data_IF_954928428368
#
_entry.id   IF_954928428368
#
_cell.length_a   1.000
_cell.length_b   1.000
_cell.length_c   1.000
_cell.angle_alpha   90.00
_cell.angle_beta   90.00
_cell.angle_gamma   90.00
#
_symmetry.space_group_name_H-M   'P 1'
#
loop_
_entity.id
_entity.type
_entity.pdbx_description
1 polymer ?
#
# COMPACT_ATOMS: atom_id res chain seq x y z
N UNK A 1 23.49 25.70 -20.96
CA UNK A 1 22.21 25.66 -20.18
C UNK A 1 21.29 24.29 -20.83
N UNK A 2 21.05 23.44 -20.10
CA UNK A 2 20.69 22.74 -20.41
C UNK A 2 19.05 23.56 -20.10
N UNK A 3 17.69 23.03 -20.92
CA UNK A 3 16.48 23.41 -20.46
C UNK A 3 15.87 22.91 -19.44
N UNK A 4 14.98 24.05 -18.68
CA UNK A 4 14.60 23.07 -16.74
C UNK A 4 13.11 22.48 -17.25
N UNK A 5 13.96 21.32 -16.99
CA UNK A 5 12.15 20.69 -16.40
C UNK A 5 11.33 21.46 -15.60
N UNK A 6 10.06 20.94 -16.09
CA UNK A 6 8.99 21.68 -14.90
C UNK A 6 8.96 20.10 -13.96
N UNK A 7 9.67 20.58 -12.71
CA UNK A 7 9.97 19.88 -11.81
C UNK A 7 8.17 19.94 -11.61
N UNK A 8 7.40 18.56 -11.61
CA UNK A 8 5.96 18.51 -10.58
C UNK A 8 6.07 18.73 -9.44
N UNK A 9 4.88 19.31 -8.79
CA UNK A 9 5.21 19.83 -7.24
C UNK A 9 5.96 18.48 -6.71
N UNK A 10 6.73 18.83 -6.36
CA UNK A 10 7.17 17.53 -5.10
C UNK A 10 5.81 17.42 -4.23
N UNK A 11 6.25 15.90 -3.84
CA UNK A 11 5.23 15.68 -2.87
C UNK A 11 5.25 16.12 -1.86
N UNK A 12 4.12 16.64 -0.88
CA UNK A 12 3.85 17.72 -0.03
C UNK A 12 4.55 17.31 1.46
N UNK A 13 4.34 15.77 1.51
CA UNK A 13 4.88 15.28 2.29
C UNK A 13 5.31 13.98 2.11
N UNK A 14 6.54 13.23 2.53
CA UNK A 14 6.60 11.21 2.49
C UNK A 14 6.23 11.06 3.69
N UNK A 15 5.60 9.53 3.29
CA UNK A 15 5.30 8.98 4.67
C UNK A 15 6.63 8.10 5.03
N UNK A 16 7.47 8.80 6.35
CA UNK A 16 8.44 8.05 7.07
C UNK A 16 8.06 7.76 8.48
N UNK A 17 8.87 7.10 8.84
CA UNK A 17 8.65 6.66 10.32
C UNK A 17 8.52 7.74 11.48
N UNK A 18 9.30 9.09 10.98
CA UNK A 18 9.38 10.00 11.77
C UNK A 18 8.04 11.06 11.35
N UNK A 19 7.57 10.74 10.87
CA UNK A 19 5.50 11.17 10.46
C UNK A 19 4.69 10.43 11.07
N UNK A 20 5.02 9.39 11.23
CA UNK A 20 4.07 8.15 11.96
C UNK A 20 4.13 8.48 13.61
N UNK A 21 5.70 8.83 13.84
CA UNK A 21 5.90 9.16 15.26
C UNK A 21 5.58 10.47 15.66
N UNK A 22 5.77 11.02 15.09
CA UNK A 22 4.86 12.63 15.65
C UNK A 22 3.44 13.45 15.40
N UNK A 23 2.91 11.72 14.70
CA UNK A 23 1.18 12.28 14.35
C UNK A 23 1.26 13.13 13.28
N UNK A 24 0.05 13.87 13.30
CA UNK A 24 -0.46 14.64 12.41
C UNK A 24 -0.74 14.07 10.50
N UNK A 25 -0.46 12.71 10.82
CA UNK A 25 -1.24 11.77 9.40
C UNK A 25 -2.21 12.54 9.18
N UNK A 26 -3.55 12.27 10.52
CA UNK A 26 -4.70 12.43 9.76
C UNK A 26 -4.89 14.06 9.94
N UNK A 27 -4.45 14.89 10.40
CA UNK A 27 -4.80 16.38 10.31
C UNK A 27 -4.36 17.05 8.89
N UNK A 28 -3.58 16.05 8.02
CA UNK A 28 -3.47 16.21 6.37
C UNK A 28 -3.85 15.35 5.57
N UNK A 29 -4.48 14.03 6.46
CA UNK A 29 -5.40 13.75 5.37
C UNK A 29 -7.04 14.96 5.06
N UNK A 30 -7.63 14.63 6.49
CA UNK A 30 -8.26 15.82 6.59
C UNK A 30 -8.70 16.98 6.07
N UNK A 31 -7.05 18.20 6.26
CA UNK A 31 -7.21 18.99 5.25
C UNK A 31 -7.41 18.97 3.65
N UNK A 32 -6.61 17.65 3.39
CA UNK A 32 -7.09 17.16 1.86
C UNK A 32 -8.49 16.76 1.30
N UNK A 33 -9.19 15.90 2.11
CA UNK A 33 -10.64 15.30 2.13
C UNK A 33 -11.32 15.89 3.55
N UNK A 34 -11.70 16.78 3.93
CA UNK A 34 -12.39 17.27 5.08
C UNK A 34 -13.63 15.97 5.19
N UNK A 35 -14.32 15.43 4.59
CA UNK A 35 -14.80 14.26 4.90
C UNK A 35 -14.84 13.41 5.28
N UNK A 36 -13.35 13.18 5.28
CA UNK A 36 -12.61 11.94 5.60
C UNK A 36 -13.20 11.38 7.28
N UNK A 37 -13.78 10.22 7.46
CA UNK A 37 -13.64 9.78 8.57
C UNK A 37 -12.87 9.09 8.79
N UNK A 38 -11.47 9.86 10.17
CA UNK A 38 -10.58 9.08 10.37
C UNK A 38 -11.00 8.27 11.84
N UNK A 39 -10.12 7.58 12.60
CA UNK A 39 -10.49 6.18 13.64
C UNK A 39 -9.64 7.22 14.49
N UNK A 40 -10.44 7.17 15.87
CA UNK A 40 -9.44 7.92 16.90
C UNK A 40 -8.43 6.83 17.10
N UNK A 41 -7.00 7.15 18.54
CA UNK A 41 -6.36 6.78 18.79
C UNK A 41 -7.08 5.65 19.29
N UNK A 42 -7.89 5.57 20.34
CA UNK A 42 -8.50 4.62 21.66
C UNK A 42 -8.71 3.57 20.35
N UNK A 43 -9.70 4.21 18.99
CA UNK A 43 -10.48 3.07 18.31
C UNK A 43 -8.94 1.93 17.45
N UNK A 44 -7.96 2.55 17.05
CA UNK A 44 -6.96 1.86 16.72
C UNK A 44 -6.55 1.10 17.65
N UNK A 45 -5.87 1.58 19.23
CA UNK A 45 -5.60 0.84 20.26
C UNK A 45 -6.66 -0.47 20.38
N UNK A 46 -7.43 -0.28 20.29
CA UNK A 46 -8.78 -1.16 20.89
C UNK A 46 -9.10 -2.22 20.03
N UNK A 47 -8.78 -1.87 17.95
CA UNK A 47 -8.58 -2.80 17.36
C UNK A 47 -7.50 -3.41 16.98
N UNK A 48 -6.08 -2.97 17.06
CA UNK A 48 -5.20 -3.77 17.88
C UNK A 48 -5.09 -4.60 19.18
N UNK A 49 -5.41 -4.30 19.93
CA UNK A 49 -5.53 -5.49 21.01
C UNK A 49 -6.17 -6.52 20.33
N UNK A 50 -7.47 -6.32 20.35
CA UNK A 50 -8.50 -7.30 19.62
C UNK A 50 -7.90 -8.32 18.33
N UNK A 51 -6.91 -7.73 17.84
CA UNK A 51 -6.15 -8.67 17.03
C UNK A 51 -5.22 -9.44 17.49
N UNK A 52 -4.59 -8.83 18.45
CA UNK A 52 -3.30 -9.54 19.50
C UNK A 52 -4.04 -10.33 20.35
N UNK A 53 -5.20 -10.26 20.99
CA UNK A 53 -5.64 -11.46 21.53
C UNK A 53 -5.73 -12.47 20.89
N UNK A 54 -6.41 -12.56 19.24
CA UNK A 54 -6.61 -13.68 18.01
C UNK A 54 -5.39 -14.24 17.78
N UNK A 55 -4.16 -13.90 18.21
CA UNK A 55 -2.58 -13.82 18.11
C UNK A 55 -2.29 -15.83 17.83
N UNK A 56 -2.42 -16.50 16.98
CA UNK A 56 -2.15 -17.73 16.56
C UNK A 56 -1.16 -18.80 17.72
N UNK A 57 -0.07 -17.66 17.37
CA UNK A 57 0.77 -18.33 18.43
C UNK A 57 1.92 -17.22 19.17
N UNK A 58 1.71 -17.42 20.61
CA UNK A 58 2.55 -16.50 21.25
C UNK A 58 4.54 -16.33 21.30
N UNK A 59 4.62 -15.60 21.08
CA UNK A 59 6.47 -15.34 21.46
C UNK A 59 6.77 -15.52 19.94
N UNK A 60 8.48 -15.14 20.08
CA UNK A 60 8.79 -15.16 18.71
C UNK A 60 8.88 -14.23 17.66
N UNK A 61 8.18 -13.06 17.96
CA UNK A 61 7.87 -11.75 17.30
C UNK A 61 6.28 -12.21 15.98
N UNK A 62 6.08 -11.43 15.14
CA UNK A 62 4.87 -11.28 13.96
C UNK A 62 5.54 -11.21 12.55
N UNK A 63 4.73 -11.83 12.05
CA UNK A 63 5.01 -11.30 10.75
C UNK A 63 3.36 -10.27 10.10
N UNK A 64 3.81 -9.51 9.07
CA UNK A 64 3.02 -8.43 8.77
C UNK A 64 2.97 -8.93 6.54
N UNK A 65 2.16 -9.24 6.67
CA UNK A 65 2.45 -9.53 5.09
C UNK A 65 2.16 -8.35 4.16
N UNK A 66 3.29 -8.00 3.51
CA UNK A 66 3.75 -6.91 2.37
C UNK A 66 2.90 -7.18 1.01
N UNK A 67 1.86 -6.82 0.87
CA UNK A 67 1.98 -6.88 -0.82
C UNK A 67 1.29 -5.65 -1.74
N UNK A 68 1.85 -4.51 -1.07
CA UNK A 68 1.45 -3.01 -1.31
C UNK A 68 3.20 -2.18 -1.74
N UNK A 69 2.49 -1.13 -0.47
CA UNK A 69 3.32 0.13 -0.34
C UNK A 69 4.37 -0.92 0.72
N UNK A 70 4.12 -1.77 1.58
CA UNK A 70 4.58 -1.63 2.89
C UNK A 70 6.27 -2.76 2.30
N UNK A 71 6.50 -3.20 0.78
CA UNK A 71 7.00 -3.68 0.19
C UNK A 71 8.21 -2.64 -0.15
N UNK A 72 7.98 -1.70 -0.07
CA UNK A 72 9.32 -0.17 -0.30
C UNK A 72 9.48 0.71 0.24
N UNK A 73 8.49 0.46 1.33
CA UNK A 73 8.19 1.57 2.74
C UNK A 73 7.62 1.31 3.53
N UNK A 74 8.09 0.07 4.63
CA UNK A 74 7.30 -0.11 5.46
C UNK A 74 7.30 0.74 6.76
N UNK A 75 8.35 2.03 6.66
CA UNK A 75 8.31 2.82 7.45
C UNK A 75 8.21 2.21 9.13
N UNK A 76 8.66 1.17 9.36
CA UNK A 76 8.68 -0.08 10.65
C UNK A 76 9.94 -0.39 10.78
N UNK A 77 10.57 -0.84 12.13
CA UNK A 77 11.77 -2.17 11.92
C UNK A 77 11.19 -3.19 11.81
N UNK A 78 11.89 -3.48 11.13
CA UNK A 78 11.97 -5.01 10.77
C UNK A 78 13.02 -5.41 11.34
N UNK A 79 13.21 -7.08 11.20
CA UNK A 79 14.17 -8.02 11.84
C UNK A 79 14.77 -8.61 10.70
N UNK A 80 13.74 -8.85 9.62
CA UNK A 80 13.91 -9.61 8.86
C UNK A 80 12.79 -9.63 7.75
N UNK A 81 12.61 -10.77 6.25
CA UNK A 81 12.17 -10.40 5.52
C UNK A 81 11.66 -11.70 4.33
N UNK A 82 11.04 -12.13 4.54
CA UNK A 82 11.28 -13.45 3.71
C UNK A 82 9.88 -13.89 2.83
N UNK A 83 10.26 -14.02 1.26
CA UNK A 83 9.13 -13.95 0.61
C UNK A 83 8.63 -15.03 0.84
N UNK A 84 7.24 -14.54 0.36
CA UNK A 84 5.65 -15.66 0.55
C UNK A 84 4.75 -15.31 -0.49
N UNK A 85 3.44 -16.15 -0.05
CA UNK A 85 2.72 -16.49 -1.22
C UNK A 85 1.06 -16.15 -0.11
N UNK A 86 0.33 -15.26 -0.36
CA UNK A 86 -0.64 -15.43 0.55
C UNK A 86 -1.30 -16.35 0.34
N UNK A 87 -2.35 -17.29 0.37
CA UNK A 87 -3.53 -17.99 -0.03
C UNK A 87 -4.75 -17.60 0.48
N UNK A 88 -5.87 -17.65 -0.77
CA UNK A 88 -7.08 -17.41 -0.54
C UNK A 88 -7.40 -15.26 -0.49
N UNK A 89 -6.17 -15.26 -0.83
CA UNK A 89 -6.30 -13.77 -0.98
C UNK A 89 -5.50 -13.28 -2.53
N UNK A 90 -6.15 -11.88 -3.51
CA UNK A 90 -5.59 -11.80 -4.60
C UNK A 90 -5.27 -9.91 -3.99
N UNK A 91 -4.48 -9.82 -4.81
CA UNK A 91 -4.44 -7.88 -4.55
C UNK A 91 -4.84 -7.50 -5.76
N UNK A 92 -5.86 -5.94 -5.72
CA UNK A 92 -6.50 -5.41 -6.68
C UNK A 92 -6.48 -4.18 -6.47
N UNK A 93 -6.50 -2.94 -7.39
CA UNK A 93 -7.14 -1.57 -7.41
C UNK A 93 -8.33 -1.63 -6.85
N UNK A 94 -8.53 -1.75 -5.80
CA UNK A 94 -9.57 -1.58 -5.31
C UNK A 94 -10.02 -0.24 -4.21
N UNK A 95 -9.10 0.45 -3.49
CA UNK A 95 -9.14 1.67 -2.38
C UNK A 95 -9.17 2.87 -3.26
N UNK A 96 -10.09 3.36 -3.42
CA UNK A 96 -10.26 5.37 -4.08
C UNK A 96 -9.51 5.77 -3.12
N UNK A 97 -8.14 6.83 -3.37
CA UNK A 97 -7.77 7.82 -2.57
C UNK A 97 -8.17 9.13 -2.62
N UNK A 98 -8.48 10.17 -1.98
CA UNK A 98 -8.98 11.29 -1.80
C UNK A 98 -8.15 12.61 -1.42
N UNK A 99 -7.30 11.71 -0.59
CA UNK A 99 -6.40 12.94 0.42
C UNK A 99 -5.53 12.22 0.35
N UNK A 100 -4.50 11.39 -0.38
CA UNK A 100 -2.97 10.54 -0.43
C UNK A 100 -2.83 10.74 -1.75
N UNK A 101 -2.93 10.14 -2.71
CA UNK A 101 -2.60 9.76 -4.15
C UNK A 101 -4.19 10.13 -5.23
N UNK A 102 -4.11 11.43 -4.60
CA UNK A 102 -5.25 11.51 -5.27
C UNK A 102 -5.98 12.93 -4.53
N UNK A 103 -7.36 13.58 -5.23
CA UNK A 103 -8.11 14.83 -4.74
C UNK A 103 -9.39 13.75 -4.72
N UNK A 104 -10.40 15.23 -4.56
CA UNK A 104 -11.93 14.82 -4.62
C UNK A 104 -12.31 14.77 -5.93
N UNK A 105 -11.87 15.58 -6.78
CA UNK A 105 -11.76 15.41 -8.45
C UNK A 105 -11.34 14.51 -8.37
N UNK A 106 -10.10 14.22 -8.66
CA UNK A 106 -9.51 13.19 -9.25
C UNK A 106 -8.70 11.63 -8.54
N UNK A 107 -10.04 11.31 -8.15
CA UNK A 107 -9.63 10.30 -7.05
C UNK A 107 -8.75 8.88 -7.27
N UNK A 108 -7.42 8.96 -7.12
CA UNK A 108 -6.26 8.16 -7.00
C UNK A 108 -6.92 6.74 -6.53
N UNK A 109 -6.53 5.81 -7.27
CA UNK A 109 -6.39 4.26 -6.93
C UNK A 109 -5.49 3.61 -6.42
N UNK A 110 -5.93 2.75 -4.96
CA UNK A 110 -4.79 2.05 -4.04
C UNK A 110 -5.10 0.36 -4.32
N UNK A 111 -3.77 -0.20 -4.03
CA UNK A 111 -4.16 -1.76 -3.71
C UNK A 111 -5.32 -1.83 -2.45
N UNK A 112 -5.80 -2.93 -2.76
CA UNK A 112 -6.15 -3.95 -1.50
C UNK A 112 -6.03 -5.08 -1.52
N UNK A 113 -5.99 -6.21 -0.64
CA UNK A 113 -5.61 -7.19 -0.52
C UNK A 113 -7.63 -7.72 -0.56
N UNK A 114 -7.86 -8.64 -1.77
CA UNK A 114 -8.86 -9.22 -1.83
C UNK A 114 -9.38 -10.60 -1.63
N UNK A 115 -10.29 -11.13 -1.02
CA UNK A 115 -10.59 -12.34 -0.88
C UNK A 115 -10.75 -13.34 -2.15
N UNK A 116 -10.02 -14.29 -2.28
CA UNK A 116 -9.86 -15.53 -3.65
C UNK A 116 -8.75 -15.50 -4.07
N UNK A 117 -8.25 -16.20 -4.67
CA UNK A 117 -6.90 -16.56 -5.75
C UNK A 117 -5.91 -16.31 -4.70
N UNK A 118 -4.63 -15.88 -5.32
CA UNK A 118 -3.34 -16.57 -4.57
C UNK A 118 -2.10 -14.79 -4.55
N UNK A 119 -1.87 -14.10 -3.73
CA UNK A 119 -1.14 -13.04 -3.86
C UNK A 119 0.54 -13.31 -3.58
N UNK A 120 1.50 -13.41 -4.46
CA UNK A 120 2.83 -13.51 -3.92
C UNK A 120 3.12 -11.86 -3.28
N UNK A 121 4.12 -11.72 -2.08
CA UNK A 121 4.82 -10.78 -1.73
C UNK A 121 5.81 -11.10 -0.89
N UNK A 122 5.81 -10.26 0.44
CA UNK A 122 6.71 -10.59 1.31
C UNK A 122 6.32 -10.80 3.02
N UNK A 123 6.69 -11.53 3.88
CA UNK A 123 6.50 -11.46 5.13
C UNK A 123 7.14 -10.53 5.90
N UNK A 124 6.76 -9.22 6.37
CA UNK A 124 8.24 -8.80 7.38
C UNK A 124 8.05 -8.92 8.94
N UNK A 125 9.17 -9.37 9.33
CA UNK A 125 9.01 -10.01 10.53
C UNK A 125 9.32 -9.10 11.79
N UNK A 126 8.63 -8.63 12.70
CA UNK A 126 8.95 -7.70 14.00
C UNK A 126 9.11 -8.61 15.34
N UNK A 127 10.46 -8.42 15.68
CA UNK A 127 10.79 -8.88 16.95
C UNK A 127 9.76 -8.84 18.19
N UNK A 128 9.75 -10.05 19.02
CA UNK A 128 8.81 -9.68 20.12
C UNK A 128 8.76 -8.40 20.85
N UNK A 129 9.77 -8.38 21.37
CA UNK A 129 10.10 -6.89 22.15
C UNK A 129 9.10 -5.69 21.42
N UNK A 130 9.01 -5.69 19.92
CA UNK A 130 9.30 -4.15 19.21
C UNK A 130 7.75 -4.81 18.78
N UNK A 131 7.18 -5.81 19.22
CA UNK A 131 5.63 -6.04 18.64
C UNK A 131 4.38 -4.87 18.98
N UNK A 132 4.67 -4.69 19.82
CA UNK A 132 3.57 -3.39 20.32
C UNK A 132 3.66 -2.06 19.93
N UNK A 133 4.96 -1.78 19.97
CA UNK A 133 5.54 -0.24 19.24
C UNK A 133 5.44 -0.33 17.76
N UNK A 134 5.91 -1.35 16.86
CA UNK A 134 6.09 -1.37 15.90
C UNK A 134 4.65 -1.67 15.16
N UNK A 135 3.49 -2.50 15.61
CA UNK A 135 2.24 -2.13 15.24
C UNK A 135 1.37 -0.50 15.75
N UNK A 136 1.56 -0.86 16.47
CA UNK A 136 1.41 0.70 16.87
C UNK A 136 1.41 1.89 15.69
N UNK A 137 2.69 2.09 15.36
CA UNK A 137 3.16 2.73 13.92
C UNK A 137 2.35 2.26 12.88
N UNK A 138 2.32 0.96 12.28
CA UNK A 138 1.58 0.41 11.51
C UNK A 138 0.28 0.62 11.38
N UNK A 139 -0.71 0.75 12.60
CA UNK A 139 -2.42 0.82 12.92
C UNK A 139 -2.41 2.78 12.11
N UNK A 140 -0.98 3.69 12.67
CA UNK A 140 -1.45 4.88 12.82
C UNK A 140 -1.43 4.81 11.34
N UNK A 141 -0.63 4.35 10.57
CA UNK A 141 -0.42 4.37 9.21
C UNK A 141 -1.57 3.73 8.43
N UNK A 142 -1.92 2.24 8.25
CA UNK A 142 -2.90 1.86 7.53
C UNK A 142 -4.01 1.45 8.32
N UNK A 143 -4.50 1.98 9.36
CA UNK A 143 -6.03 1.75 10.26
C UNK A 143 -6.08 3.53 10.39
N UNK A 144 -5.39 4.23 9.87
CA UNK A 144 -5.72 5.75 9.92
C UNK A 144 -7.51 6.24 9.91
N UNK A 145 -8.12 5.11 8.48
CA UNK A 145 -9.40 5.11 8.33
C UNK A 145 -9.68 4.42 7.99
N UNK A 146 -11.10 4.17 7.91
CA UNK A 146 -11.93 2.58 7.81
C UNK A 146 -11.68 1.68 6.45
N UNK A 147 -10.82 1.97 5.28
CA UNK A 147 -10.27 1.15 4.51
C UNK A 147 -9.91 0.03 4.29
N UNK A 148 -9.59 -0.29 5.77
CA UNK A 148 -8.84 -1.92 5.67
C UNK A 148 -9.63 -2.74 7.33
N UNK A 149 -9.44 -4.04 7.06
CA UNK A 149 -9.26 -5.14 8.06
C UNK A 149 -8.30 -5.25 8.34
N UNK A 150 -7.27 -5.56 9.19
CA UNK A 150 -6.18 -6.32 9.74
C UNK A 150 -7.19 -7.89 10.49
N UNK A 151 -6.06 -9.12 9.57
CA UNK A 151 -6.58 -10.24 9.75
C UNK A 151 -5.42 -11.21 10.19
N UNK A 152 -5.48 -12.54 10.41
CA UNK A 152 -4.59 -13.49 10.36
C UNK A 152 -5.21 -14.38 9.12
N UNK A 153 -3.72 -13.72 8.94
CA UNK A 153 -3.47 -14.99 6.97
C UNK A 153 -2.76 -16.43 6.65
N UNK A 154 -2.78 -17.34 6.61
CA UNK A 154 -2.20 -18.21 6.57
C UNK A 154 -0.87 -17.98 5.15
N UNK A 155 0.21 -17.66 5.50
CA UNK A 155 1.13 -17.35 3.97
C UNK A 155 2.05 -18.49 3.71
N UNK A 156 2.47 -18.99 2.67
CA UNK A 156 3.70 -20.01 2.13
C UNK A 156 4.70 -19.37 1.46
N UNK A 157 5.84 -20.52 1.63
CA UNK A 157 6.94 -20.25 0.91
C UNK A 157 6.94 -20.28 -0.84
N UNK A 158 7.56 -19.74 -1.68
CA UNK A 158 7.30 -19.79 -2.63
C UNK A 158 7.22 -21.32 -3.19
N UNK A 159 8.33 -22.21 -2.32
CA UNK A 159 7.96 -23.58 -2.31
C UNK A 159 6.74 -24.55 -1.57
N UNK A 160 6.05 -23.63 -1.48
CA UNK A 160 4.62 -24.28 -0.94
C UNK A 160 4.56 -24.86 0.45
N UNK A 161 6.03 -24.29 1.47
CA UNK A 161 5.72 -24.85 2.77
C UNK A 161 5.48 -23.68 3.82
N UNK A 162 4.42 -24.37 4.78
CA UNK A 162 3.99 -23.31 5.66
C UNK A 162 4.67 -22.20 6.31
N UNK A 163 4.61 -21.07 6.37
CA UNK A 163 5.28 -20.19 7.27
C UNK A 163 4.69 -19.60 8.32
N UNK A 164 3.21 -20.14 8.89
CA UNK A 164 2.81 -19.85 9.72
C UNK A 164 1.31 -18.52 9.26
N UNK A 165 0.62 -17.88 9.91
CA UNK A 165 -0.11 -17.00 10.05
C UNK A 165 0.68 -15.31 10.22
N UNK A 166 0.38 -14.64 9.37
CA UNK A 166 0.54 -13.27 9.17
C UNK A 166 -0.15 -11.95 9.05
N UNK A 167 -0.21 -11.10 9.52
CA UNK A 167 -1.26 -9.90 9.94
C UNK A 167 -1.14 -9.22 8.10
N UNK A 168 -2.55 -9.28 7.83
CA UNK A 168 -2.60 -8.35 6.32
C UNK A 168 -3.82 -7.25 6.46
N UNK A 169 -3.68 -6.57 5.89
CA UNK A 169 -4.63 -5.29 5.93
C UNK A 169 -5.38 -5.66 4.21
N UNK A 170 -6.66 -6.16 4.85
CA UNK A 170 -7.46 -6.89 3.99
C UNK A 170 -8.36 -5.19 3.47
N UNK A 171 -9.25 -5.27 2.21
CA UNK A 171 -9.77 -4.46 1.75
C UNK A 171 -11.18 -4.31 3.08
N UNK A 172 -11.69 -3.40 3.49
CA UNK A 172 -12.80 -3.66 3.83
C UNK A 172 -13.72 -3.16 2.72
N UNK A 173 -14.65 -4.29 2.45
CA UNK A 173 -15.80 -3.56 1.31
C UNK A 173 -16.72 -2.92 1.40
N UNK A 174 -17.36 -2.49 2.66
CA UNK A 174 -18.30 -1.76 3.53
C UNK A 174 -17.81 -0.47 3.49
N UNK A 175 -16.39 -0.46 3.41
CA UNK A 175 -15.71 0.47 3.42
C UNK A 175 -16.12 2.15 3.11
N UNK A 176 -15.82 3.55 3.38
CA UNK A 176 -16.38 4.19 1.94
C UNK A 176 -15.02 4.29 1.41
N UNK A 177 -13.98 3.91 1.15
CA UNK A 177 -12.65 4.25 0.42
C UNK A 177 -12.48 2.78 -0.70
N UNK A 178 -13.58 1.75 -0.27
CA UNK A 178 -14.14 0.62 -1.69
C UNK A 178 -14.63 0.99 -2.65
N UNK A 179 -14.00 0.80 -3.87
CA UNK A 179 -14.37 0.99 -5.20
C UNK A 179 -14.74 -0.48 -5.81
N UNK A 180 -15.58 -0.59 -6.22
CA UNK A 180 -16.04 -2.12 -6.83
C UNK A 180 -14.89 -1.86 -8.15
N UNK A 181 -14.71 -3.15 -8.88
CA UNK A 181 -14.14 -3.02 -10.11
C UNK A 181 -13.73 -2.59 -11.20
N UNK A 182 -13.13 -1.68 -11.58
CA UNK A 182 -13.84 -0.71 -12.50
C UNK A 182 -13.26 -1.23 -13.88
N UNK A 183 -13.68 -0.66 -15.12
CA UNK A 183 -13.32 -1.07 -16.64
C UNK A 183 -11.46 -0.60 -16.59
N UNK A 184 -11.10 -1.66 -17.10
CA UNK A 184 -9.70 -1.30 -17.18
C UNK A 184 -9.13 -0.19 -17.91
N UNK A 185 -10.02 -0.13 -18.51
CA UNK A 185 -9.67 1.92 -19.74
C UNK A 185 -9.72 3.16 -18.33
N UNK A 186 -10.75 3.17 -17.46
CA UNK A 186 -11.08 3.84 -16.19
C UNK A 186 -10.04 3.89 -15.01
N UNK A 187 -9.67 2.34 -15.24
CA UNK A 187 -8.42 1.91 -13.86
C UNK A 187 -7.79 2.64 -14.42
N UNK A 188 -7.10 2.40 -15.44
CA UNK A 188 -5.56 3.01 -16.48
C UNK A 188 -5.22 4.49 -16.40
N UNK A 189 -6.75 4.72 -16.58
CA UNK A 189 -7.03 6.68 -17.17
C UNK A 189 -7.29 7.12 -15.20
N UNK A 190 -7.39 6.20 -14.05
CA UNK A 190 -7.56 7.40 -13.09
C UNK A 190 -5.81 6.76 -12.35
N UNK A 191 -5.65 6.05 -12.59
CA UNK A 191 -3.62 5.34 -12.44
C UNK A 191 -2.90 6.38 -12.58
N UNK A 192 -3.39 7.17 -13.64
CA UNK A 192 -2.06 7.61 -14.51
C UNK A 192 -2.21 9.27 -14.77
N UNK A 193 -3.55 9.61 -13.99
CA UNK A 193 -3.86 10.90 -13.99
C UNK A 193 -3.69 11.62 -12.56
N UNK A 194 -4.17 10.32 -11.90
CA UNK A 194 -4.36 10.73 -10.58
C UNK A 194 -3.42 11.44 -9.79
N UNK A 195 -2.79 12.61 -8.25
CA UNK A 195 -2.24 13.17 -7.79
C UNK A 195 -2.71 13.83 -6.47
N UNK A 196 -1.83 13.76 -5.37
CA UNK A 196 -2.52 14.04 -4.26
C UNK A 196 -1.11 14.72 -3.40
N UNK A 197 -1.46 14.61 -2.30
CA UNK A 197 -0.53 15.34 -0.94
C UNK A 197 0.87 14.40 -1.01
N UNK A 198 0.70 13.17 -1.22
CA UNK A 198 1.63 12.20 -1.36
C UNK A 198 2.09 11.30 -2.38
N UNK A 199 2.01 12.31 -3.75
CA UNK A 199 2.67 11.54 -5.44
C UNK A 199 1.34 10.82 -5.68
N UNK A 200 1.75 10.79 -6.53
CA UNK A 200 1.05 10.46 -7.89
C UNK A 200 0.43 8.85 -7.90
N UNK A 201 -0.27 8.18 -8.29
CA UNK A 201 -1.20 6.77 -8.03
C UNK A 201 -0.14 5.99 -8.81
N UNK A 202 -0.11 6.41 -10.10
CA UNK A 202 1.24 5.89 -11.17
C UNK A 202 2.86 5.81 -10.33
N UNK A 203 2.74 6.68 -9.50
CA UNK A 203 3.85 6.65 -8.53
C UNK A 203 3.90 4.75 -7.58
N UNK A 204 3.06 5.46 -7.03
CA UNK A 204 2.41 3.95 -6.29
C UNK A 204 2.61 2.69 -6.71
N UNK A 205 2.14 3.09 -7.93
CA UNK A 205 1.97 1.47 -8.58
C UNK A 205 2.73 0.99 -9.58
N UNK A 206 4.16 1.83 -9.88
CA UNK A 206 5.34 1.70 -10.51
C UNK A 206 6.51 1.09 -9.32
N UNK A 207 6.55 1.52 -7.81
CA UNK A 207 7.26 1.22 -6.95
C UNK A 207 6.57 -0.05 -6.50
N UNK A 208 5.75 -0.35 -6.38
CA UNK A 208 5.05 -1.33 -5.92
C UNK A 208 5.46 -2.54 -7.00
N UNK A 209 5.01 -2.39 -8.21
CA UNK A 209 5.98 -3.23 -9.35
C UNK A 209 7.34 -3.27 -8.91
N UNK A 210 8.33 -2.52 -9.12
CA UNK A 210 9.76 -2.33 -9.27
C UNK A 210 9.96 -2.63 -7.95
N UNK A 211 9.47 -2.80 -6.56
CA UNK A 211 10.02 -3.52 -5.41
C UNK A 211 9.87 -4.95 -5.20
N UNK A 212 8.57 -5.46 -5.72
CA UNK A 212 8.21 -6.48 -6.19
C UNK A 212 9.40 -7.13 -6.89
N UNK A 213 9.68 -6.87 -8.07
CA UNK A 213 11.01 -6.71 -9.00
C UNK A 213 12.08 -6.79 -8.40
N UNK A 214 12.34 -6.37 -7.58
CA UNK A 214 13.37 -6.30 -6.70
C UNK A 214 14.07 -7.27 -5.68
N UNK A 215 12.89 -7.86 -5.47
CA UNK A 215 12.79 -9.28 -4.58
C UNK A 215 12.68 -10.87 -5.85
N UNK A 216 12.75 -10.16 -6.77
CA UNK A 216 12.57 -11.29 -7.77
C UNK A 216 11.12 -12.06 -7.94
N UNK A 217 9.91 -11.29 -7.58
CA UNK A 217 8.94 -11.45 -7.62
C UNK A 217 8.34 -10.50 -8.59
N UNK A 218 7.11 -11.23 -9.77
CA UNK A 218 6.65 -10.67 -10.77
C UNK A 218 5.07 -10.89 -10.11
N UNK A 219 4.13 -9.28 -10.74
CA UNK A 219 3.15 -9.50 -10.71
C UNK A 219 2.10 -9.56 -11.75
N UNK A 220 1.87 -10.52 -12.78
CA UNK A 220 0.76 -9.74 -14.07
C UNK A 220 -0.01 -9.01 -13.98
N UNK A 221 -0.56 -8.66 -13.33
CA UNK A 221 -1.53 -7.49 -13.27
C UNK A 221 -1.06 -5.65 -13.39
N UNK A 222 0.54 -5.89 -12.24
CA UNK A 222 1.12 -4.77 -12.07
C UNK A 222 2.07 -4.54 -13.30
N UNK A 223 2.52 -5.73 -14.20
CA UNK A 223 2.83 -5.49 -15.28
C UNK A 223 1.88 -4.87 -16.06
N UNK A 224 1.07 -5.78 -16.51
CA UNK A 224 0.46 -5.11 -17.65
C UNK A 224 -0.42 -3.87 -17.63
N UNK A 225 -0.52 -3.78 -16.01
CA UNK A 225 -1.22 -2.27 -16.08
C UNK A 225 -0.35 -1.02 -16.12
N UNK A 226 1.26 -1.45 -15.77
CA UNK A 226 2.56 -0.62 -16.05
C UNK A 226 2.55 -0.54 -17.01
N UNK A 227 2.51 -1.14 -18.31
CA UNK A 227 2.66 -1.16 -19.59
C UNK A 227 1.36 -0.01 -20.30
N UNK A 228 -0.09 -0.14 -20.00
CA UNK A 228 -1.05 0.58 -20.31
C UNK A 228 -1.12 1.58 -19.54
N UNK A 229 -0.50 2.14 -18.75
CA UNK A 229 0.02 3.93 -17.55
C UNK A 229 0.69 4.57 -18.41
N UNK A 230 1.46 3.86 -18.74
CA UNK A 230 3.15 4.27 -19.47
C UNK A 230 2.40 4.77 -20.90
N UNK A 231 1.69 3.93 -21.51
CA UNK A 231 1.59 3.88 -22.86
C UNK A 231 0.40 5.49 -22.93
N UNK A 232 -0.77 5.32 -21.68
CA UNK A 232 -1.55 6.05 -21.40
C UNK A 232 -0.95 7.46 -21.32
N UNK A 233 0.05 8.17 -20.67
CA UNK A 233 0.54 9.49 -20.03
C UNK A 233 1.62 9.33 -21.41
N UNK A 234 2.27 8.75 -22.22
CA UNK A 234 2.45 8.91 -23.16
C UNK A 234 2.08 9.54 -24.36
N UNK A 235 0.73 9.17 -24.52
CA UNK A 235 -0.33 9.82 -25.86
C UNK A 235 -0.84 10.80 -25.29
N UNK A 236 -1.00 10.77 -23.88
CA UNK A 236 -1.05 12.21 -22.96
C UNK A 236 -0.31 13.53 -22.87
N UNK A 237 1.26 13.08 -23.24
CA UNK A 237 2.51 14.15 -23.17
C UNK A 237 2.67 14.51 -21.34
N UNK A 238 2.17 13.49 -20.76
CA UNK A 238 2.34 13.36 -19.52
C UNK A 238 3.77 13.13 -18.74
N UNK A 239 4.64 12.30 -20.01
CA UNK A 239 6.27 12.03 -19.99
C UNK A 239 6.76 11.98 -21.01
N UNK A 240 8.08 12.15 -21.47
CA UNK A 240 8.57 12.42 -22.41
C UNK A 240 8.94 10.71 -23.14
N UNK A 241 8.89 10.70 -24.56
CA UNK A 241 8.81 9.16 -25.15
C UNK A 241 10.38 8.88 -24.82
N UNK A 242 11.24 9.40 -24.18
CA UNK A 242 12.76 8.97 -24.15
C UNK A 242 12.85 8.53 -22.25
N UNK A 243 11.98 8.19 -21.72
CA UNK A 243 12.16 7.32 -20.56
C UNK A 243 12.08 6.31 -20.04
N UNK A 244 12.28 5.12 -21.39
CA UNK A 244 12.29 3.92 -20.79
C UNK A 244 13.95 3.15 -20.89
N UNK A 245 14.82 4.02 -20.10
CA UNK A 245 16.23 3.48 -19.65
C UNK A 245 16.10 3.87 -18.38
N UNK A 246 15.39 3.70 -17.28
CA UNK A 246 15.92 2.83 -15.70
C UNK A 246 16.59 1.80 -15.93
N UNK A 247 18.22 2.31 -15.27
CA UNK A 247 19.28 1.56 -15.74
C UNK A 247 18.95 0.45 -14.47
N UNK A 248 19.88 -0.58 -14.86
CA UNK A 248 20.23 -1.89 -14.89
C UNK A 248 20.81 -2.11 -13.23
#
# INVERSE_FOLDING_TARGET
>A
MPPNEPAGPEPRFALTREVLLQGGLGERLRAANPEVRLLTEEEREANLAELLDQRPEAGGGVYVFAYGSLIWNPAIHITGRVLCRALGWHRAFCLATKGGRGTAETPGMLLGLVEGGDCVGAVLHIAEEAVQQELSLLWRREMIAAGYIPRWISVETPQGETLGEAIAFTINPDGPSYCSPLPEAELVRRIAVARGPMGTAAEYMFRTRDGLRALGLTDPMLEHLGELVTAYQRDHGMIDGQDTQISG
#
